data_IF_029155826349
#
_entry.id   IF_029155826349
#
_cell.length_a   1.000
_cell.length_b   1.000
_cell.length_c   1.000
_cell.angle_alpha   90.00
_cell.angle_beta   90.00
_cell.angle_gamma   90.00
#
_symmetry.space_group_name_H-M   'P 1'
#
loop_
_entity.id
_entity.type
_entity.pdbx_description
1 polymer ?
#
# COMPACT_ATOMS: atom_id res chain seq x y z
N UNK A 1 9.85 16.35 7.35
CA UNK A 1 8.40 15.08 7.84
C UNK A 1 9.18 14.56 6.58
N UNK A 2 10.19 13.04 6.65
CA UNK A 2 10.31 12.34 5.45
C UNK A 2 8.99 11.65 5.14
N UNK A 3 9.52 11.23 4.06
CA UNK A 3 8.14 10.75 2.99
C UNK A 3 9.42 9.23 3.10
N UNK A 4 8.82 8.38 3.14
CA UNK A 4 9.78 6.98 3.51
C UNK A 4 8.51 6.24 2.11
N UNK A 5 9.09 5.56 0.68
CA UNK A 5 8.47 4.23 -0.11
C UNK A 5 8.95 3.38 -0.18
N UNK A 6 8.10 2.43 -0.44
CA UNK A 6 8.30 1.27 -0.38
C UNK A 6 7.71 1.11 -1.88
N UNK A 7 8.27 1.19 -2.64
CA UNK A 7 7.62 0.97 -4.44
C UNK A 7 7.89 0.31 -4.97
N UNK A 8 7.63 -1.43 -4.48
CA UNK A 8 7.60 -2.93 -4.78
C UNK A 8 6.98 -3.52 -3.98
N UNK A 9 5.32 -3.24 -4.04
CA UNK A 9 4.64 -4.39 -2.67
C UNK A 9 3.81 -5.05 -3.26
N UNK A 10 3.94 -6.63 -3.05
CA UNK A 10 2.71 -7.62 -3.47
C UNK A 10 2.42 -7.65 -2.06
N UNK A 11 0.75 -7.99 -2.57
CA UNK A 11 -0.07 -8.68 -1.64
C UNK A 11 -0.45 -9.89 -1.84
N UNK A 12 0.08 -11.37 -1.29
CA UNK A 12 -0.69 -12.16 -1.53
C UNK A 12 -2.07 -12.44 -1.23
N UNK A 13 -2.78 -13.88 -2.42
CA UNK A 13 -3.54 -14.02 -1.25
C UNK A 13 -4.24 -14.63 0.17
N UNK A 14 -2.89 -15.54 0.27
CA UNK A 14 -2.63 -16.48 1.54
C UNK A 14 -2.51 -15.28 2.69
N UNK A 15 -2.39 -14.16 2.65
CA UNK A 15 -1.36 -13.12 3.41
C UNK A 15 -2.42 -12.35 4.56
N UNK A 16 -2.85 -12.45 5.62
CA UNK A 16 -3.24 -11.45 6.20
C UNK A 16 -3.40 -9.62 6.32
N UNK A 17 -4.29 -9.09 5.44
CA UNK A 17 -4.07 -7.68 5.59
C UNK A 17 -3.75 -6.95 6.54
N UNK A 18 -4.27 -7.41 8.28
CA UNK A 18 -4.65 -6.92 9.57
C UNK A 18 -2.70 -6.53 10.00
N UNK A 19 -2.45 -8.07 9.68
CA UNK A 19 -0.28 -8.32 9.92
C UNK A 19 -0.04 -7.32 9.13
N UNK A 20 0.00 -7.23 7.78
CA UNK A 20 0.38 -6.97 6.49
C UNK A 20 0.72 -4.97 7.65
N UNK A 21 -0.61 -4.64 7.67
CA UNK A 21 -0.52 -2.91 7.76
C UNK A 21 0.47 -2.80 9.15
N UNK A 22 -0.05 -3.96 10.31
CA UNK A 22 0.68 -3.77 11.14
C UNK A 22 2.44 -3.63 11.19
N UNK A 23 2.97 -4.36 10.22
CA UNK A 23 4.24 -4.58 9.85
C UNK A 23 4.82 -3.47 9.23
N UNK A 24 3.96 -3.06 8.25
CA UNK A 24 4.63 -1.85 7.07
C UNK A 24 4.40 -0.49 8.00
N UNK A 25 3.64 -0.26 9.02
CA UNK A 25 3.66 0.66 10.21
C UNK A 25 5.06 0.49 11.04
N UNK A 26 4.95 -0.45 11.11
CA UNK A 26 6.36 -0.34 12.19
C UNK A 26 7.58 -0.21 11.48
N UNK A 27 7.54 -0.62 10.32
CA UNK A 27 9.01 -0.77 9.11
C UNK A 27 8.70 1.15 9.12
N UNK A 28 8.26 1.46 8.81
CA UNK A 28 8.11 2.60 8.10
C UNK A 28 8.31 3.70 10.07
N UNK A 29 8.14 3.16 10.88
CA UNK A 29 8.58 4.08 12.18
C UNK A 29 9.78 3.67 12.49
N UNK A 30 10.56 2.30 12.22
CA UNK A 30 11.82 2.16 12.67
C UNK A 30 12.65 2.78 12.07
N UNK A 31 12.26 2.98 10.34
CA UNK A 31 13.23 3.73 9.65
C UNK A 31 13.34 4.98 9.37
N UNK A 32 12.02 5.54 9.86
CA UNK A 32 11.39 6.87 9.98
C UNK A 32 12.32 7.40 11.31
N UNK A 33 12.45 6.79 12.39
CA UNK A 33 13.34 6.97 13.68
C UNK A 33 14.46 6.71 13.48
N UNK A 34 15.48 6.19 12.34
CA UNK A 34 16.79 6.16 11.83
C UNK A 34 17.06 7.57 11.39
N UNK A 35 16.28 8.08 10.41
CA UNK A 35 16.63 8.94 10.50
C UNK A 35 16.43 10.13 10.81
N UNK A 36 15.18 10.51 12.01
CA UNK A 36 15.04 11.64 12.38
C UNK A 36 14.00 11.53 14.04
N UNK A 37 14.56 10.89 14.85
CA UNK A 37 13.72 10.19 16.38
C UNK A 37 12.58 11.22 16.41
N UNK A 38 11.28 10.20 16.05
CA UNK A 38 10.55 10.65 16.95
C UNK A 38 9.80 12.03 16.20
N UNK A 39 10.28 12.06 14.93
CA UNK A 39 9.58 12.99 14.37
C UNK A 39 8.39 12.08 13.30
N UNK A 40 7.43 13.16 12.95
CA UNK A 40 5.84 12.56 12.27
C UNK A 40 6.96 12.54 10.52
N UNK A 41 6.00 11.57 10.15
CA UNK A 41 6.24 10.53 8.75
C UNK A 41 5.25 10.49 8.22
N UNK A 42 5.41 10.42 6.97
CA UNK A 42 4.45 9.86 5.55
C UNK A 42 4.55 8.51 4.95
N UNK A 43 4.53 7.75 5.29
CA UNK A 43 4.75 6.10 4.59
C UNK A 43 4.01 6.22 2.49
N UNK A 44 4.62 5.66 1.98
CA UNK A 44 3.98 5.20 1.13
C UNK A 44 4.13 4.09 0.60
N UNK A 45 3.31 3.27 -0.01
CA UNK A 45 3.07 1.72 -0.35
C UNK A 45 2.89 1.70 -1.97
N UNK A 46 3.73 1.31 -3.09
CA UNK A 46 3.14 1.85 -4.12
C UNK A 46 2.78 -0.13 -4.76
N UNK A 47 1.52 -0.49 -4.89
CA UNK A 47 1.07 -2.05 -4.84
C UNK A 47 1.58 -2.19 -6.05
N UNK A 48 2.31 -3.56 -6.12
CA UNK A 48 2.50 -4.23 -7.85
C UNK A 48 1.78 -5.47 -7.93
N UNK A 49 0.70 -5.08 -8.17
CA UNK A 49 -0.53 -6.72 -8.31
C UNK A 49 -0.28 -7.26 -9.45
N UNK A 50 -0.10 -8.48 -9.43
CA UNK A 50 -0.46 -9.34 -10.28
C UNK A 50 -1.87 -9.95 -10.69
N UNK A 51 -1.71 -10.69 -11.93
CA UNK A 51 -2.60 -11.10 -12.38
C UNK A 51 -3.78 -11.93 -11.40
N UNK A 52 -4.87 -11.56 -11.44
CA UNK A 52 -5.98 -12.61 -10.39
C UNK A 52 -5.88 -12.20 -9.07
N UNK A 53 -5.18 -10.80 -8.64
CA UNK A 53 -5.17 -9.92 -7.37
C UNK A 53 -5.91 -8.57 -7.64
N UNK A 54 -5.92 -8.47 -6.48
CA UNK A 54 -7.15 -6.42 -6.92
C UNK A 54 -6.97 -6.45 -5.22
N UNK A 55 -6.30 -6.35 -4.61
CA UNK A 55 -6.29 -5.49 -2.96
C UNK A 55 -6.70 -4.59 -2.90
N UNK A 56 -6.51 -3.40 -4.02
CA UNK A 56 -6.79 -2.17 -3.98
C UNK A 56 -7.99 -1.57 -4.06
N UNK A 57 -8.34 -2.21 -5.01
CA UNK A 57 -10.04 -2.31 -5.42
C UNK A 57 -10.46 -2.48 -3.72
N UNK A 58 -10.35 -3.74 -3.69
CA UNK A 58 -10.74 -4.56 -2.18
C UNK A 58 -10.98 -3.22 -1.19
N UNK A 59 -9.70 -2.65 -0.84
CA UNK A 59 -9.18 -1.75 0.27
C UNK A 59 -10.23 -0.53 -0.36
N UNK A 60 -10.29 -0.12 -0.96
CA UNK A 60 -10.86 1.08 -1.72
C UNK A 60 -12.29 1.16 -1.19
N UNK A 61 -12.92 -0.23 -1.73
CA UNK A 61 -14.42 -0.40 -1.05
C UNK A 61 -14.74 -0.55 0.04
N UNK A 62 -15.58 0.33 0.44
CA UNK A 62 -16.27 0.61 1.72
C UNK A 62 -16.90 -0.54 2.23
N UNK A 63 -17.78 -1.53 1.51
CA UNK A 63 -18.31 -2.69 1.87
C UNK A 63 -17.66 -3.81 1.82
N UNK A 64 -16.41 -3.60 1.82
CA UNK A 64 -15.66 -4.98 1.61
C UNK A 64 -15.58 -5.65 2.83
N UNK A 65 -15.84 -6.73 3.17
CA UNK A 65 -15.64 -7.17 4.41
C UNK A 65 -14.22 -7.74 4.89
N UNK A 66 -13.30 -6.78 4.71
CA UNK A 66 -11.97 -6.88 5.48
C UNK A 66 -12.08 -7.00 6.84
N UNK A 67 -11.13 -7.78 7.68
CA UNK A 67 -10.96 -7.95 9.13
C UNK A 67 -9.52 -6.69 9.01
N UNK A 68 -9.79 -5.33 9.30
CA UNK A 68 -9.38 -4.29 9.43
C UNK A 68 -9.39 -3.44 10.57
N UNK A 69 -10.10 -3.84 11.23
CA UNK A 69 -10.38 -3.09 12.57
C UNK A 69 -9.74 -1.99 13.17
N UNK A 70 -8.28 -2.54 13.27
CA UNK A 70 -7.38 -1.29 14.01
C UNK A 70 -7.00 -0.07 12.93
N UNK A 71 -7.30 0.04 11.58
CA UNK A 71 -7.10 0.88 10.45
C UNK A 71 -8.05 1.91 10.39
N UNK A 72 -7.91 2.86 9.86
CA UNK A 72 -9.24 3.85 8.96
C UNK A 72 -8.68 3.90 7.52
N UNK A 73 -9.55 3.71 6.92
CA UNK A 73 -9.12 3.83 5.39
C UNK A 73 -10.03 4.74 4.56
N UNK A 74 -9.21 5.72 3.87
CA UNK A 74 -10.21 6.76 3.48
C UNK A 74 -9.16 7.57 1.76
N UNK A 75 -10.43 7.78 1.08
CA UNK A 75 -10.15 7.92 0.02
C UNK A 75 -9.84 8.75 -0.45
N UNK A 76 -8.89 9.09 -1.07
CA UNK A 76 -8.12 10.58 -1.87
C UNK A 76 -9.05 11.30 -2.85
N UNK A 77 -8.48 12.20 -3.19
CA UNK A 77 -9.15 12.94 -4.61
C UNK A 77 -8.42 12.41 -5.99
N UNK A 78 -7.32 11.45 -5.76
CA UNK A 78 -6.55 10.93 -7.13
C UNK A 78 -7.77 9.48 -6.43
N UNK A 79 -7.51 8.87 -8.30
CA UNK A 79 -8.76 8.18 -8.13
C UNK A 79 -7.85 6.29 -7.60
N UNK A 80 -6.12 6.39 -7.86
CA UNK A 80 -5.35 5.38 -7.45
C UNK A 80 -4.69 5.58 -6.25
N UNK A 81 -5.31 6.14 -5.47
CA UNK A 81 -4.72 6.08 -4.09
C UNK A 81 -5.83 6.27 -2.76
N UNK A 82 -5.35 6.11 -1.80
CA UNK A 82 -6.30 5.71 -0.42
C UNK A 82 -5.12 6.42 0.61
N UNK A 83 -5.72 6.48 1.63
CA UNK A 83 -4.94 6.85 3.36
C UNK A 83 -5.51 5.56 3.73
N UNK A 84 -3.99 4.99 4.40
CA UNK A 84 -4.75 4.44 5.71
C UNK A 84 -4.02 4.81 6.72
N UNK A 85 -4.99 4.82 7.95
CA UNK A 85 -4.43 5.37 9.29
C UNK A 85 -4.80 4.57 10.35
N UNK A 86 -3.37 4.52 11.29
CA UNK A 86 -3.91 3.60 12.30
C UNK A 86 -3.96 4.36 13.66
N UNK A 87 -4.61 3.51 15.15
CA UNK A 87 -4.71 4.37 16.01
C UNK A 87 -3.99 5.45 16.87
N UNK A 88 -2.67 5.26 16.21
CA UNK A 88 -1.82 6.49 16.78
C UNK A 88 -1.59 7.48 15.15
N UNK A 89 -3.18 7.92 14.58
CA UNK A 89 -2.83 8.53 13.55
C UNK A 89 -1.91 9.13 12.88
N UNK A 90 -0.69 7.56 12.74
CA UNK A 90 0.11 7.28 11.41
C UNK A 90 -0.74 7.34 10.16
N UNK A 91 0.25 7.37 9.37
CA UNK A 91 -0.63 7.44 7.82
C UNK A 91 0.72 6.60 6.93
N UNK A 92 -0.03 5.93 6.22
CA UNK A 92 0.53 5.70 4.97
C UNK A 92 -0.94 5.37 3.85
N UNK A 93 -0.19 6.13 2.81
CA UNK A 93 -0.62 6.14 1.25
C UNK A 93 -0.27 4.85 0.44
N UNK A 94 -1.40 4.74 0.06
CA UNK A 94 -1.30 2.82 -0.98
C UNK A 94 -1.74 3.15 -2.40
N UNK A 95 -0.90 3.67 -2.79
CA UNK A 95 -0.94 3.68 -4.28
C UNK A 95 -1.06 2.32 -5.16
N UNK A 96 -2.10 2.09 -5.92
CA UNK A 96 -2.66 1.37 -7.20
C UNK A 96 -1.66 1.16 -7.93
N UNK A 97 -1.37 -0.44 -8.25
CA UNK A 97 0.01 -0.57 -9.50
C UNK A 97 -0.53 -1.95 -9.66
N UNK A 98 0.20 -2.41 -10.92
CA UNK A 98 -0.15 -3.18 -11.61
C UNK A 98 1.40 -4.08 -11.42
N UNK A 99 2.00 -5.48 -11.68
CA UNK A 99 2.93 -5.89 -12.66
C UNK A 99 2.49 -6.20 -13.75
N UNK A 100 3.66 -5.90 -14.75
CA UNK A 100 3.80 -6.58 -15.87
C UNK A 100 4.67 -7.56 -16.38
N UNK A 101 4.86 -8.64 -16.83
CA UNK A 101 5.91 -9.11 -17.73
C UNK A 101 5.73 -9.05 -18.98
N UNK A 102 6.74 -8.51 -19.80
CA UNK A 102 6.88 -8.67 -21.23
C UNK A 102 7.50 -9.82 -21.48
N UNK A 103 7.16 -9.95 -22.97
CA UNK A 103 7.12 -11.49 -23.39
C UNK A 103 8.84 -12.12 -24.09
N UNK A 104 9.54 -11.11 -23.59
CA UNK A 104 10.93 -11.00 -23.07
C UNK A 104 11.69 -11.65 -21.39
N UNK A 105 10.92 -11.37 -20.53
CA UNK A 105 10.79 -11.52 -19.43
C UNK A 105 11.20 -10.34 -18.51
N UNK A 106 11.23 -8.98 -19.07
CA UNK A 106 11.01 -7.58 -18.77
C UNK A 106 9.85 -7.47 -17.65
N UNK A 107 10.42 -7.41 -16.08
CA UNK A 107 9.26 -6.51 -15.24
C UNK A 107 9.33 -5.52 -15.35
N UNK A 108 7.89 -4.99 -15.38
CA UNK A 108 7.60 -3.73 -15.81
C UNK A 108 6.19 -3.34 -14.72
N UNK A 109 6.63 -2.58 -13.60
CA UNK A 109 5.58 -1.60 -12.68
C UNK A 109 5.07 -0.91 -13.27
N UNK A 110 3.79 -0.67 -13.53
CA UNK A 110 2.91 0.25 -13.55
C UNK A 110 2.15 0.63 -12.24
N UNK A 111 2.90 1.94 -11.53
CA UNK A 111 2.39 2.47 -10.66
C UNK A 111 1.53 3.87 -10.65
N UNK A 112 0.52 4.21 -9.69
CA UNK A 112 -0.37 4.72 -9.81
C UNK A 112 -1.47 5.08 -10.79
N UNK A 113 -1.85 3.22 -11.18
CA UNK A 113 -2.77 3.17 -12.33
C UNK A 113 -3.68 1.06 -11.49
N UNK A 114 -4.73 1.57 -11.97
CA UNK A 114 -5.81 -0.35 -11.26
C UNK A 114 -6.11 -0.49 -12.49
N UNK A 115 -5.54 -0.15 -13.57
CA UNK A 115 -5.85 -0.84 -14.83
C UNK A 115 -5.02 -1.85 -15.61
N UNK A 116 -5.55 -2.91 -15.55
CA UNK A 116 -5.18 -4.39 -16.33
C UNK A 116 -4.33 -3.73 -17.88
N UNK A 117 -3.08 -4.63 -17.87
CA UNK A 117 -2.60 -4.94 -18.64
C UNK A 117 -1.90 -6.27 -19.54
N UNK A 118 -2.63 -6.42 -20.67
CA UNK A 118 -2.39 -7.68 -21.30
C UNK A 118 -1.75 -7.75 -22.74
#
# INVERSE_FOLDING_TARGET
>A
MPILIDSHVHIHNCYNLEEFFRNTFINFSEYANKIEKGKEWIGVVCLTEIEGVDYFNLLKDSKSKLDLSNYKIQTTSEENSIIVSNKREQKIIVIAGKQIIANDGIEILALGTANNFS
#
